data_IF_070729696577
#
_entry.id   IF_070729696577
#
_cell.length_a   1.000
_cell.length_b   1.000
_cell.length_c   1.000
_cell.angle_alpha   90.00
_cell.angle_beta   90.00
_cell.angle_gamma   90.00
#
_symmetry.space_group_name_H-M   'P 1'
#
loop_
_entity.id
_entity.type
_entity.pdbx_description
1 polymer ?
#
# COMPACT_ATOMS: atom_id res chain seq x y z
N UNK A 1 -27.59 12.15 -31.27
CA UNK A 1 -27.70 12.61 -32.69
C UNK A 1 -29.70 12.92 -32.76
N UNK A 2 -29.48 14.19 -33.06
CA UNK A 2 -31.21 14.56 -32.83
C UNK A 2 -31.64 14.92 -34.17
N UNK A 3 -33.26 14.71 -33.97
CA UNK A 3 -34.12 14.98 -35.38
C UNK A 3 -35.72 15.48 -34.49
N UNK A 4 -35.57 16.92 -34.22
CA UNK A 4 -36.91 17.32 -33.53
C UNK A 4 -36.65 18.90 -34.34
N UNK A 5 -38.16 19.30 -34.04
CA UNK A 5 -38.76 21.07 -34.51
C UNK A 5 -37.41 22.40 -32.97
N UNK A 6 -37.10 21.59 -31.97
CA UNK A 6 -36.47 22.20 -31.02
C UNK A 6 -35.16 22.34 -31.07
N UNK A 7 -34.76 23.25 -32.00
CA UNK A 7 -32.95 23.16 -32.55
C UNK A 7 -31.88 23.61 -31.10
N UNK A 8 -30.98 22.87 -30.90
CA UNK A 8 -30.55 23.27 -29.74
C UNK A 8 -28.78 23.11 -29.87
N UNK A 9 -28.64 23.16 -30.75
CA UNK A 9 -26.98 22.70 -31.20
C UNK A 9 -26.88 22.87 -32.85
N UNK A 10 -25.60 23.30 -33.38
CA UNK A 10 -25.00 23.25 -34.92
C UNK A 10 -26.29 22.02 -36.00
N UNK A 11 -26.83 22.55 -37.11
CA UNK A 11 -27.43 21.94 -37.98
C UNK A 11 -26.96 21.23 -38.34
N UNK A 12 -26.74 19.48 -38.71
CA UNK A 12 -26.08 18.43 -39.69
C UNK A 12 -27.23 18.44 -41.18
N UNK A 13 -26.47 19.23 -41.28
CA UNK A 13 -26.82 19.61 -42.90
C UNK A 13 -27.30 18.00 -43.69
N UNK A 14 -25.96 17.83 -43.86
CA UNK A 14 -25.76 15.98 -44.50
C UNK A 14 -27.10 14.73 -43.95
N UNK A 15 -27.13 14.82 -42.84
CA UNK A 15 -27.91 13.75 -42.10
C UNK A 15 -29.33 14.45 -42.05
N UNK A 16 -29.59 15.80 -42.15
CA UNK A 16 -30.95 16.67 -42.30
C UNK A 16 -31.50 16.53 -43.79
N UNK A 17 -30.36 16.62 -44.49
CA UNK A 17 -30.96 16.02 -46.44
C UNK A 17 -31.54 14.55 -46.04
N UNK A 18 -30.59 14.07 -45.71
CA UNK A 18 -30.82 12.15 -45.63
C UNK A 18 -32.20 11.87 -44.86
N UNK A 19 -32.81 12.42 -44.08
CA UNK A 19 -33.45 12.31 -43.17
C UNK A 19 -34.92 12.94 -43.16
N UNK A 20 -34.40 13.85 -43.69
CA UNK A 20 -35.79 14.91 -43.59
C UNK A 20 -36.11 15.77 -45.40
N UNK A 21 -36.08 14.55 -46.20
CA UNK A 21 -36.17 14.75 -47.78
C UNK A 21 -37.62 15.44 -48.16
N UNK A 22 -38.79 15.17 -47.19
CA UNK A 22 -39.65 15.46 -47.20
C UNK A 22 -39.93 16.59 -45.97
N UNK A 23 -40.81 17.53 -46.47
CA UNK A 23 -40.69 18.39 -45.02
C UNK A 23 -41.60 18.23 -43.83
N UNK A 24 -41.05 17.48 -42.97
CA UNK A 24 -41.74 16.61 -41.41
C UNK A 24 -41.80 17.86 -40.56
N UNK A 25 -41.47 19.25 -40.14
CA UNK A 25 -41.15 20.13 -39.41
C UNK A 25 -40.08 19.95 -38.24
N UNK A 26 -39.38 18.97 -38.61
CA UNK A 26 -37.95 18.53 -37.92
C UNK A 26 -36.55 18.67 -38.19
N UNK A 27 -36.00 19.04 -37.60
CA UNK A 27 -34.30 19.52 -37.96
C UNK A 27 -33.38 18.69 -37.45
N UNK A 28 -32.43 18.26 -38.18
CA UNK A 28 -31.52 17.67 -37.98
C UNK A 28 -29.98 18.01 -37.07
N UNK A 29 -29.23 17.91 -35.85
CA UNK A 29 -28.79 18.88 -35.54
C UNK A 29 -27.80 17.69 -34.39
N UNK A 30 -26.41 18.07 -34.28
CA UNK A 30 -25.88 17.90 -32.87
C UNK A 30 -25.94 19.01 -32.12
N UNK A 31 -25.79 18.11 -30.32
CA UNK A 31 -25.42 18.80 -29.41
C UNK A 31 -24.53 18.33 -28.56
N UNK A 32 -23.54 18.98 -27.91
CA UNK A 32 -22.78 18.26 -27.14
C UNK A 32 -23.45 18.51 -25.65
N UNK A 33 -23.90 16.76 -25.50
CA UNK A 33 -24.18 16.79 -23.86
C UNK A 33 -23.57 16.35 -22.74
N UNK A 34 -23.12 16.88 -21.47
CA UNK A 34 -22.83 16.77 -20.54
C UNK A 34 -23.73 15.20 -19.67
N UNK A 35 -23.27 13.72 -20.73
CA UNK A 35 -23.68 12.69 -19.65
C UNK A 35 -22.52 12.74 -18.31
N UNK A 36 -23.57 12.21 -17.31
CA UNK A 36 -22.92 11.94 -16.39
C UNK A 36 -22.53 10.29 -15.96
N UNK A 37 -23.33 9.38 -16.80
CA UNK A 37 -23.55 8.07 -16.98
C UNK A 37 -22.31 8.31 -17.94
N UNK A 38 -21.02 7.87 -18.09
CA UNK A 38 -20.17 7.55 -19.39
C UNK A 38 -19.13 6.31 -18.59
N UNK A 39 -18.65 5.55 -20.18
CA UNK A 39 -17.45 4.93 -19.57
C UNK A 39 -16.54 4.58 -18.00
N UNK A 40 -16.02 6.31 -18.05
CA UNK A 40 -15.38 6.22 -17.09
C UNK A 40 -16.32 6.15 -15.85
N UNK A 41 -16.96 6.51 -15.74
CA UNK A 41 -18.18 6.20 -13.90
C UNK A 41 -18.76 5.02 -14.27
N UNK A 42 -19.04 4.22 -15.24
CA UNK A 42 -19.05 3.01 -15.66
C UNK A 42 -18.07 1.79 -14.63
N UNK A 43 -17.32 2.35 -15.13
CA UNK A 43 -15.54 1.66 -14.90
C UNK A 43 -15.50 1.74 -13.39
N UNK A 44 -15.39 3.15 -12.34
CA UNK A 44 -15.50 3.52 -11.43
C UNK A 44 -16.86 2.21 -10.93
N UNK A 45 -18.00 2.31 -11.05
CA UNK A 45 -19.36 1.73 -10.49
C UNK A 45 -18.75 -0.24 -10.73
N UNK A 46 -18.43 -0.25 -11.47
CA UNK A 46 -18.25 -1.96 -12.12
C UNK A 46 -17.21 -2.35 -10.61
N UNK A 47 -16.00 -1.19 -10.34
CA UNK A 47 -14.79 -1.59 -9.04
C UNK A 47 -15.48 -1.51 -8.03
N UNK A 48 -16.47 -1.11 -7.67
CA UNK A 48 -17.07 -0.43 -6.50
C UNK A 48 -18.05 -1.85 -6.11
N UNK A 49 -18.61 -2.06 -7.31
CA UNK A 49 -19.03 -3.49 -7.03
C UNK A 49 -18.69 -4.51 -6.82
N UNK A 50 -17.35 -4.85 -7.81
CA UNK A 50 -16.54 -5.75 -7.49
C UNK A 50 -15.99 -5.66 -5.60
N UNK A 51 -15.49 -4.53 -5.28
CA UNK A 51 -15.06 -4.65 -3.95
C UNK A 51 -16.16 -4.90 -2.84
N UNK A 52 -17.11 -4.46 -2.99
CA UNK A 52 -18.76 -4.99 -2.20
C UNK A 52 -18.77 -6.40 -2.82
N UNK A 53 -18.48 -6.84 -2.99
CA UNK A 53 -17.90 -9.06 -3.20
C UNK A 53 -17.09 -9.28 -2.29
N UNK A 54 -16.07 -8.36 -2.05
CA UNK A 54 -14.81 -8.97 -1.26
C UNK A 54 -14.90 -8.64 0.33
N UNK A 55 -15.40 -9.52 1.51
CA UNK A 55 -15.31 -9.50 3.07
C UNK A 55 -14.28 -8.73 3.70
N UNK A 56 -13.15 -9.06 2.75
CA UNK A 56 -12.17 -8.36 3.43
C UNK A 56 -11.79 -6.92 3.09
N UNK A 57 -12.15 -6.37 2.30
CA UNK A 57 -11.83 -5.05 1.53
C UNK A 57 -13.00 -3.97 1.64
N UNK A 58 -14.40 -4.57 1.74
CA UNK A 58 -15.51 -3.79 1.61
C UNK A 58 -15.99 -2.78 2.88
N UNK A 59 -14.59 -2.72 4.08
CA UNK A 59 -15.06 -2.11 4.99
C UNK A 59 -14.46 -0.89 4.35
N UNK A 60 -13.95 -0.64 3.19
CA UNK A 60 -12.67 0.62 2.97
C UNK A 60 -13.94 1.38 1.70
N UNK A 61 -14.86 0.81 1.52
CA UNK A 61 -16.21 1.28 0.92
C UNK A 61 -16.89 2.51 2.05
N UNK A 62 -17.14 2.00 3.31
CA UNK A 62 -17.28 2.35 4.42
C UNK A 62 -16.95 4.02 4.93
N UNK A 63 -15.58 3.95 4.42
CA UNK A 63 -15.42 5.89 4.53
C UNK A 63 -15.62 6.58 2.41
N UNK A 64 -15.93 6.19 2.03
CA UNK A 64 -16.28 6.90 1.13
C UNK A 64 -18.08 6.44 0.54
N UNK A 65 -18.44 6.34 1.64
CA UNK A 65 -19.88 5.79 1.17
C UNK A 65 -21.12 7.22 0.34
N UNK A 66 -20.45 8.15 0.53
CA UNK A 66 -21.46 9.70 -0.13
C UNK A 66 -21.21 9.28 -1.62
N UNK A 67 -19.96 9.38 -2.11
CA UNK A 67 -19.48 9.26 -3.19
C UNK A 67 -19.82 8.16 -3.95
N UNK A 68 -19.56 6.52 -3.16
CA UNK A 68 -19.77 5.26 -3.99
C UNK A 68 -21.43 6.03 -4.11
N UNK A 69 -22.41 6.50 -3.15
CA UNK A 69 -23.67 6.30 -3.70
C UNK A 69 -23.83 7.69 -4.71
N UNK A 70 -23.18 8.49 -4.70
CA UNK A 70 -23.51 9.45 -6.08
C UNK A 70 -22.87 8.76 -7.45
N UNK A 71 -22.11 7.87 -7.55
CA UNK A 71 -21.50 6.72 -8.62
C UNK A 71 -22.62 5.92 -9.23
N UNK A 72 -23.25 5.44 -8.02
CA UNK A 72 -24.97 4.52 -8.14
C UNK A 72 -25.74 5.58 -8.64
N UNK A 73 -26.22 6.35 -8.25
CA UNK A 73 -26.90 7.44 -8.72
C UNK A 73 -26.85 7.93 -9.93
N UNK A 74 -25.71 8.04 -10.51
CA UNK A 74 -25.33 8.73 -12.31
C UNK A 74 -25.05 7.69 -13.09
N UNK A 75 -25.24 6.48 -12.45
CA UNK A 75 -24.85 5.27 -13.43
C UNK A 75 -26.00 4.29 -13.19
N UNK A 76 -27.04 4.70 -14.32
CA UNK A 76 -28.55 4.47 -14.51
C UNK A 76 -28.44 3.12 -15.07
N UNK A 77 -27.60 3.34 -16.04
CA UNK A 77 -27.14 2.19 -17.22
C UNK A 77 -26.52 0.94 -17.18
N UNK A 78 -25.81 1.23 -15.71
CA UNK A 78 -25.36 -0.28 -15.26
C UNK A 78 -25.94 -1.58 -15.12
N UNK A 79 -24.86 -2.35 -15.64
CA UNK A 79 -24.87 -3.83 -16.43
C UNK A 79 -24.19 -4.80 -15.61
N UNK A 80 -24.30 -5.52 -14.65
CA UNK A 80 -23.49 -6.49 -14.47
C UNK A 80 -22.07 -7.15 -15.92
N UNK A 81 -23.12 -7.68 -16.81
CA UNK A 81 -22.41 -7.99 -17.65
C UNK A 81 -21.77 -7.43 -18.14
N UNK A 82 -21.76 -6.03 -18.54
CA UNK A 82 -20.87 -5.21 -19.43
C UNK A 82 -20.04 -4.71 -18.88
N UNK A 83 -18.97 -5.48 -17.89
CA UNK A 83 -18.08 -5.24 -17.46
C UNK A 83 -16.67 -5.09 -18.45
N UNK A 84 -16.60 -6.22 -18.84
CA UNK A 84 -15.26 -6.67 -19.90
C UNK A 84 -15.96 -5.40 -21.15
N UNK A 85 -16.66 -4.99 -21.41
CA UNK A 85 -17.08 -3.94 -22.52
C UNK A 85 -16.62 -2.83 -22.07
N UNK A 86 -16.88 -2.23 -20.61
CA UNK A 86 -16.16 -0.68 -19.87
C UNK A 86 -15.03 -1.00 -19.69
N UNK A 87 -14.27 -2.10 -19.60
CA UNK A 87 -12.55 -2.60 -19.22
C UNK A 87 -12.18 -1.63 -20.43
N UNK A 88 -12.84 -2.49 -21.50
CA UNK A 88 -12.09 -2.92 -23.34
C UNK A 88 -11.92 -1.29 -23.68
N UNK A 89 -13.24 -0.22 -23.52
CA UNK A 89 -13.34 0.80 -23.79
C UNK A 89 -12.62 1.98 -23.17
N UNK A 90 -12.43 1.63 -22.24
CA UNK A 90 -11.59 2.39 -20.81
C UNK A 90 -9.89 2.50 -21.35
N UNK A 91 -10.05 0.91 -21.77
CA UNK A 91 -8.48 0.88 -21.97
C UNK A 91 -8.02 1.37 -23.84
N UNK A 92 -9.06 1.18 -24.27
CA UNK A 92 -8.99 1.79 -25.77
C UNK A 92 -8.93 3.77 -25.50
N UNK A 93 -9.91 4.16 -25.19
CA UNK A 93 -9.72 5.33 -24.73
C UNK A 93 -9.67 5.70 -22.99
N UNK A 94 -8.94 5.74 -23.01
CA UNK A 94 -7.99 6.33 -21.71
C UNK A 94 -8.86 7.33 -21.55
N UNK A 95 -8.93 8.53 -20.45
CA UNK A 95 -9.49 9.82 -20.51
C UNK A 95 -8.43 10.64 -20.85
N UNK A 96 -8.30 11.36 -21.87
CA UNK A 96 -7.44 12.74 -22.27
C UNK A 96 -7.74 14.02 -21.52
N UNK A 97 -9.13 14.31 -21.82
CA UNK A 97 -9.66 15.39 -21.23
C UNK A 97 -8.79 16.69 -20.30
N UNK A 98 -8.78 17.58 -19.96
CA UNK A 98 -8.29 18.43 -19.02
C UNK A 98 -9.23 17.89 -17.85
N UNK A 99 -10.42 18.10 -17.99
CA UNK A 99 -11.76 18.03 -16.88
C UNK A 99 -11.54 16.77 -16.27
N UNK A 100 -11.06 15.74 -16.52
CA UNK A 100 -10.71 14.62 -15.38
C UNK A 100 -9.36 13.90 -15.54
N UNK A 101 -8.47 15.15 -15.44
CA UNK A 101 -7.34 14.66 -15.18
C UNK A 101 -6.64 14.17 -13.53
N UNK A 102 -7.81 14.62 -13.05
CA UNK A 102 -7.90 14.20 -11.70
C UNK A 102 -7.95 12.49 -11.34
N UNK A 103 -8.78 12.17 -12.37
CA UNK A 103 -9.69 10.82 -12.45
C UNK A 103 -8.22 9.89 -13.04
N UNK A 104 -7.77 10.66 -13.59
CA UNK A 104 -6.24 9.34 -14.58
C UNK A 104 -6.04 8.61 -13.45
N UNK A 105 -5.13 8.79 -12.34
CA UNK A 105 -4.68 7.76 -11.44
C UNK A 105 -5.98 7.10 -11.27
N UNK A 106 -7.01 7.23 -11.12
CA UNK A 106 -8.17 6.63 -10.17
C UNK A 106 -8.64 5.03 -11.60
N UNK A 107 -8.66 5.71 -12.58
CA UNK A 107 -8.73 4.88 -13.82
C UNK A 107 -7.76 3.70 -14.22
N UNK A 108 -6.56 4.06 -13.83
CA UNK A 108 -5.68 3.43 -13.56
C UNK A 108 -5.79 2.10 -12.50
N UNK A 109 -6.00 2.56 -11.66
CA UNK A 109 -6.60 1.65 -10.86
C UNK A 109 -7.43 0.74 -10.81
N UNK A 110 -8.48 1.27 -10.83
CA UNK A 110 -9.62 0.86 -11.38
C UNK A 110 -9.55 -0.33 -12.37
N UNK A 111 -9.15 0.01 -13.65
CA UNK A 111 -8.77 -0.88 -14.58
C UNK A 111 -7.64 -2.18 -13.92
N UNK A 112 -6.90 -1.51 -13.18
CA UNK A 112 -5.73 -2.99 -12.20
C UNK A 112 -6.72 -3.36 -11.26
N UNK A 113 -7.41 -3.24 -10.80
CA UNK A 113 -8.34 -4.21 -9.60
C UNK A 113 -9.34 -5.20 -10.78
N UNK A 114 -9.74 -4.16 -11.97
CA UNK A 114 -10.88 -5.45 -12.41
C UNK A 114 -10.30 -6.46 -13.43
N UNK A 115 -8.71 -6.12 -14.00
CA UNK A 115 -7.89 -7.07 -14.75
C UNK A 115 -7.41 -8.04 -13.92
N UNK A 116 -7.91 -8.46 -12.52
CA UNK A 116 -6.76 -8.91 -11.94
C UNK A 116 -5.30 -9.47 -11.86
N UNK A 117 -4.34 -8.27 -12.70
CA UNK A 117 -3.26 -8.01 -12.79
C UNK A 117 -2.60 -8.59 -11.59
N UNK A 118 -2.70 -9.72 -11.98
CA UNK A 118 -1.31 -10.68 -10.78
C UNK A 118 -0.05 -9.73 -11.23
N UNK A 119 0.69 -8.92 -10.77
CA UNK A 119 1.93 -8.39 -10.82
C UNK A 119 2.67 -9.91 -10.86
N UNK A 120 3.14 -10.21 -12.48
CA UNK A 120 4.07 -11.26 -12.90
C UNK A 120 5.53 -10.12 -13.22
N UNK A 121 6.63 -10.50 -12.63
CA UNK A 121 7.77 -9.76 -12.91
C UNK A 121 8.19 -10.32 -14.26
N UNK A 122 7.47 -9.78 -15.49
CA UNK A 122 7.93 -9.42 -17.02
C UNK A 122 8.24 -8.13 -17.49
N UNK A 123 9.29 -8.55 -18.13
CA UNK A 123 9.93 -7.59 -18.54
C UNK A 123 9.06 -6.98 -20.15
N UNK A 124 7.84 -6.12 -20.04
CA UNK A 124 7.19 -5.18 -20.99
C UNK A 124 6.87 -3.88 -20.37
N UNK A 125 6.88 -2.56 -20.98
CA UNK A 125 6.72 -1.51 -21.09
C UNK A 125 5.26 -1.12 -20.40
N UNK A 126 4.44 -2.28 -19.59
CA UNK A 126 3.06 -1.70 -18.94
C UNK A 126 3.75 -1.10 -17.79
N UNK A 127 3.53 0.04 -17.51
CA UNK A 127 3.67 0.75 -16.06
C UNK A 127 3.47 0.23 -14.48
N UNK A 128 4.34 -0.09 -13.73
CA UNK A 128 3.96 -1.42 -12.74
C UNK A 128 3.46 -0.03 -11.81
N UNK A 129 2.56 0.43 -11.48
CA UNK A 129 1.57 0.59 -10.48
C UNK A 129 1.55 -0.30 -9.18
N UNK A 130 2.43 -0.86 -8.34
CA UNK A 130 2.54 -1.55 -7.72
C UNK A 130 3.19 -0.89 -6.01
N UNK A 131 2.82 -1.10 -4.68
CA UNK A 131 3.40 -1.08 -3.51
C UNK A 131 4.61 -2.13 -3.69
N UNK A 132 5.56 -1.71 -3.62
CA UNK A 132 7.35 -2.30 -3.28
C UNK A 132 7.30 -2.36 -2.26
N UNK A 133 7.37 -3.03 -1.22
CA UNK A 133 8.17 -2.88 0.36
C UNK A 133 8.68 -3.54 0.72
N UNK A 134 10.05 -3.57 1.48
CA UNK A 134 10.94 -4.48 2.15
C UNK A 134 10.44 -5.85 3.07
N UNK A 135 9.86 -6.27 2.98
CA UNK A 135 9.60 -7.83 3.90
C UNK A 135 10.02 -7.89 5.04
N UNK A 136 11.07 -7.71 4.90
CA UNK A 136 12.56 -7.72 6.34
C UNK A 136 11.72 -6.55 7.27
N UNK A 137 11.74 -5.55 6.72
CA UNK A 137 11.36 -4.15 7.54
C UNK A 137 9.61 -4.69 7.84
N UNK A 138 8.98 -5.30 6.77
CA UNK A 138 7.69 -5.11 7.62
C UNK A 138 7.35 -6.46 8.69
N UNK A 139 8.39 -7.59 8.62
CA UNK A 139 8.19 -8.35 10.01
C UNK A 139 8.83 -8.24 11.24
N UNK A 140 9.79 -6.72 11.28
CA UNK A 140 10.63 -6.21 12.13
C UNK A 140 9.47 -5.04 12.25
N UNK A 141 8.74 -4.50 11.92
CA UNK A 141 7.51 -3.72 12.42
C UNK A 141 6.54 -4.37 12.88
N UNK A 142 5.37 -5.29 12.65
CA UNK A 142 4.86 -6.30 12.87
C UNK A 142 4.96 -6.79 14.37
N UNK A 143 6.62 -7.41 14.69
CA UNK A 143 7.08 -7.65 15.37
C UNK A 143 7.58 -6.85 17.03
N UNK A 144 7.65 -5.35 16.65
CA UNK A 144 7.46 -4.31 17.01
C UNK A 144 6.29 -4.22 17.99
N UNK A 145 5.24 -4.20 17.06
CA UNK A 145 3.73 -3.82 17.73
C UNK A 145 3.49 -4.98 18.91
N UNK A 146 3.81 -5.87 18.58
CA UNK A 146 3.28 -7.06 19.38
C UNK A 146 4.47 -6.72 20.80
N UNK A 147 5.96 -7.02 20.24
CA UNK A 147 6.88 -6.97 21.44
C UNK A 147 7.50 -5.82 21.97
N UNK A 148 6.63 -4.17 21.47
CA UNK A 148 6.97 -3.24 22.39
C UNK A 148 6.63 -3.26 23.86
N UNK A 149 6.09 -3.95 24.39
CA UNK A 149 5.49 -3.56 25.84
C UNK A 149 7.10 -4.07 26.61
N UNK A 150 7.91 -5.16 26.10
CA UNK A 150 8.74 -5.94 26.67
C UNK A 150 9.70 -5.42 26.21
N UNK A 151 10.18 -5.25 25.11
CA UNK A 151 11.05 -4.61 24.18
C UNK A 151 11.29 -3.53 23.48
N UNK A 152 12.78 -2.50 23.55
CA UNK A 152 13.23 -1.77 22.45
C UNK A 152 13.75 -2.30 21.15
N UNK A 153 12.91 -1.72 20.44
CA UNK A 153 13.61 -1.81 18.91
C UNK A 153 13.91 -0.72 18.79
N UNK A 154 15.48 -1.08 18.73
CA UNK A 154 16.40 -0.20 17.93
C UNK A 154 16.59 -0.49 16.51
N UNK A 155 16.50 1.22 15.90
CA UNK A 155 16.69 1.76 14.96
C UNK A 155 17.83 2.33 14.01
N UNK A 156 18.37 0.96 12.89
CA UNK A 156 19.66 1.59 12.64
C UNK A 156 19.26 2.51 11.36
N UNK A 157 18.66 2.68 11.07
CA UNK A 157 18.39 3.99 9.45
C UNK A 157 18.52 5.21 9.91
N UNK A 158 17.27 5.34 11.53
CA UNK A 158 17.68 6.87 12.32
C UNK A 158 18.71 6.84 13.34
N UNK A 159 19.23 6.07 13.78
CA UNK A 159 20.78 5.55 14.36
C UNK A 159 19.99 5.86 16.01
N UNK A 160 18.91 5.30 16.13
CA UNK A 160 18.74 5.58 17.57
C UNK A 160 18.68 4.21 18.16
N UNK A 161 18.76 4.17 19.14
CA UNK A 161 18.97 3.20 20.42
C UNK A 161 20.36 2.38 20.26
N UNK A 162 20.87 2.72 19.34
CA UNK A 162 22.46 1.92 19.66
C UNK A 162 22.88 1.75 20.69
N UNK A 163 23.85 0.63 20.50
CA UNK A 163 24.81 -0.11 21.12
C UNK A 163 26.08 -0.12 20.81
N UNK A 164 27.06 -0.32 22.11
CA UNK A 164 28.14 -0.68 21.85
C UNK A 164 28.98 -2.23 22.20
N UNK A 165 29.65 -3.11 21.52
CA UNK A 165 29.45 -3.78 22.20
C UNK A 165 31.19 -4.19 23.41
N UNK A 166 31.83 -2.93 22.86
CA UNK A 166 33.33 -2.70 23.66
C UNK A 166 33.83 -1.42 24.04
N UNK A 167 34.39 -1.08 25.77
CA UNK A 167 34.78 0.08 25.68
C UNK A 167 36.28 -0.22 25.69
N UNK A 168 37.16 1.08 24.62
CA UNK A 168 38.32 0.89 24.70
C UNK A 168 38.70 2.28 25.27
N UNK A 169 39.69 1.76 26.34
CA UNK A 169 40.14 2.92 27.48
C UNK A 169 42.05 3.32 26.57
N UNK A 170 41.82 4.39 26.09
CA UNK A 170 42.92 5.13 25.58
C UNK A 170 43.25 6.24 26.01
N UNK A 171 44.97 6.50 26.41
CA UNK A 171 45.37 7.79 27.04
C UNK A 171 44.46 7.94 28.03
N UNK A 172 44.00 7.14 29.33
CA UNK A 172 43.37 7.26 30.28
C UNK A 172 41.70 7.93 29.89
N UNK A 173 41.26 7.91 28.49
CA UNK A 173 39.73 8.37 28.39
C UNK A 173 39.54 7.08 27.80
N UNK A 174 38.19 6.49 28.40
CA UNK A 174 37.16 5.66 28.06
C UNK A 174 36.89 6.17 26.27
N UNK A 175 36.20 4.86 25.06
CA UNK A 175 36.00 5.35 24.05
C UNK A 175 34.83 4.03 23.70
N UNK A 176 33.77 4.29 23.24
CA UNK A 176 32.71 3.23 23.36
C UNK A 176 33.06 2.69 21.58
N UNK A 177 33.08 1.63 21.11
CA UNK A 177 33.33 0.95 20.16
C UNK A 177 32.56 -0.20 19.82
N UNK A 178 33.04 -0.47 18.57
CA UNK A 178 31.63 -1.33 17.99
C UNK A 178 30.10 -1.59 17.91
N UNK A 179 29.84 -0.61 17.13
CA UNK A 179 28.13 0.25 16.93
C UNK A 179 27.91 -1.45 16.95
N UNK A 180 26.68 -1.67 17.09
CA UNK A 180 25.79 -2.98 16.93
C UNK A 180 24.29 -2.34 17.28
N UNK A 181 23.54 -2.68 15.55
CA UNK A 181 21.62 -2.79 15.74
C UNK A 181 21.05 -4.16 16.23
N UNK A 182 20.78 -4.47 17.69
CA UNK A 182 20.25 -6.16 17.42
C UNK A 182 18.60 -5.24 17.11
N UNK A 183 17.88 -5.88 16.78
CA UNK A 183 16.32 -5.93 16.43
C UNK A 183 15.61 -5.59 17.52
N UNK A 184 15.94 -5.98 18.80
CA UNK A 184 14.96 -6.06 20.08
C UNK A 184 16.22 -6.66 21.25
N UNK A 185 15.75 -5.38 22.15
CA UNK A 185 16.59 -5.62 23.34
C UNK A 185 15.63 -5.25 24.51
N UNK A 186 15.61 -6.20 25.37
CA UNK A 186 14.58 -5.93 26.27
C UNK A 186 14.85 -5.10 27.49
N UNK A 187 13.71 -4.51 27.66
CA UNK A 187 13.46 -3.37 28.32
C UNK A 187 14.07 -3.79 30.07
N UNK A 188 14.98 -3.04 30.78
CA UNK A 188 15.64 -3.38 31.79
C UNK A 188 14.30 -3.34 32.98
N UNK A 189 14.46 -4.76 33.33
CA UNK A 189 13.31 -4.80 34.85
C UNK A 189 14.34 -4.34 35.56
N UNK A 190 13.87 -3.03 36.16
CA UNK A 190 14.58 -2.48 37.30
C UNK A 190 14.19 -3.64 38.27
N UNK A 191 15.01 -4.54 38.77
CA UNK A 191 15.01 -5.17 39.96
C UNK A 191 15.39 -4.03 40.92
N UNK A 192 14.47 -3.48 41.61
CA UNK A 192 14.65 -2.82 42.74
C UNK A 192 15.17 -3.34 44.11
N UNK A 193 17.20 -3.36 43.87
CA UNK A 193 17.62 -4.24 45.40
C UNK A 193 19.54 -4.23 45.07
N UNK A 194 19.83 -4.19 43.60
CA UNK A 194 21.13 -4.56 43.78
C UNK A 194 22.13 -3.40 43.23
N UNK A 195 22.41 -2.73 44.60
CA UNK A 195 23.10 -1.47 44.79
C UNK A 195 24.66 -1.97 44.85
N UNK A 196 25.43 -1.61 44.00
CA UNK A 196 26.84 -2.50 43.97
C UNK A 196 27.66 -1.47 45.02
N UNK A 197 28.92 -1.96 45.40
CA UNK A 197 29.95 -1.55 46.79
C UNK A 197 30.28 0.16 47.15
N UNK A 198 29.71 0.84 45.22
CA UNK A 198 29.93 2.46 45.49
C UNK A 198 28.95 2.95 45.00
N UNK A 199 27.94 2.27 45.26
CA UNK A 199 26.15 3.12 45.62
C UNK A 199 26.01 3.40 44.42
N UNK A 200 26.20 3.01 42.88
CA UNK A 200 26.02 3.16 41.39
C UNK A 200 25.11 1.68 41.51
N UNK A 201 23.47 2.48 40.92
CA UNK A 201 22.93 1.03 40.47
C UNK A 201 23.63 -0.38 39.28
N UNK A 202 23.59 -1.22 40.27
CA UNK A 202 23.50 -2.79 39.37
C UNK A 202 23.09 -2.31 38.46
N UNK A 203 23.25 -1.96 37.38
CA UNK A 203 22.42 -2.12 35.98
C UNK A 203 22.41 -3.77 36.04
N UNK A 204 21.60 -4.52 36.48
CA UNK A 204 21.22 -5.87 36.57
C UNK A 204 21.52 -6.31 35.06
N UNK A 205 22.76 -7.08 34.77
CA UNK A 205 22.59 -7.44 33.50
C UNK A 205 22.28 -8.46 32.92
N UNK A 206 20.68 -8.87 32.55
CA UNK A 206 20.30 -9.80 32.22
C UNK A 206 19.20 -8.79 31.44
N UNK A 207 19.94 -8.43 29.84
CA UNK A 207 19.15 -8.03 28.66
C UNK A 207 19.06 -9.29 28.06
N UNK A 208 18.47 -9.18 27.53
CA UNK A 208 17.60 -10.60 26.17
C UNK A 208 17.98 -9.72 25.07
N UNK A 209 18.46 -10.14 24.37
CA UNK A 209 18.09 -9.93 22.50
C UNK A 209 17.69 -10.32 21.94
N UNK A 210 16.60 -9.69 21.06
CA UNK A 210 16.41 -10.94 19.91
C UNK A 210 16.66 -10.14 18.47
N UNK A 211 16.43 -10.86 17.72
CA UNK A 211 17.06 -10.49 16.07
C UNK A 211 15.41 -11.27 15.28
N UNK A 212 15.28 -10.73 14.02
CA UNK A 212 14.07 -10.90 13.16
C UNK A 212 14.69 -11.30 11.98
N UNK A 213 14.28 -12.48 11.49
CA UNK A 213 14.78 -12.83 10.54
C UNK A 213 14.08 -13.11 9.17
N UNK A 214 13.38 -12.43 7.97
CA UNK A 214 12.53 -12.47 7.40
C UNK A 214 13.14 -13.33 6.29
N UNK A 215 13.52 -15.17 6.41
CA UNK A 215 13.56 -16.21 5.87
C UNK A 215 13.02 -17.39 6.41
N UNK A 216 13.65 -18.11 5.45
CA UNK A 216 12.75 -19.92 5.66
C UNK A 216 13.67 -20.38 6.74
N UNK A 217 13.88 -21.23 7.90
CA UNK A 217 14.24 -21.74 9.10
C UNK A 217 15.75 -21.98 8.60
N UNK A 218 15.49 -23.23 7.58
CA UNK A 218 16.84 -23.75 6.74
C UNK A 218 17.85 -23.00 6.07
N UNK A 219 17.56 -21.40 6.12
CA UNK A 219 18.29 -21.17 5.93
C UNK A 219 18.63 -19.91 6.49
N UNK A 220 18.79 -19.86 7.60
CA UNK A 220 19.35 -19.37 8.55
C UNK A 220 20.61 -20.28 8.43
N UNK A 221 21.67 -19.35 8.10
CA UNK A 221 23.39 -20.12 8.21
C UNK A 221 24.33 -18.83 8.47
N UNK A 222 25.81 -19.27 8.76
CA UNK A 222 27.46 -18.29 8.69
C UNK A 222 26.67 -17.30 9.22
N UNK A 223 26.86 -15.86 8.45
CA UNK A 223 26.50 -14.52 9.17
C UNK A 223 25.52 -14.36 9.88
N UNK A 224 24.18 -14.88 9.89
CA UNK A 224 23.13 -14.45 10.96
C UNK A 224 23.76 -15.06 11.95
N UNK A 225 24.36 -16.46 12.54
CA UNK A 225 24.78 -16.97 14.13
C UNK A 225 26.15 -16.00 13.99
N UNK A 226 26.69 -15.66 13.30
CA UNK A 226 27.90 -14.51 13.96
C UNK A 226 27.20 -13.00 14.35
N UNK A 227 26.30 -12.81 13.75
CA UNK A 227 25.39 -11.77 14.14
C UNK A 227 24.97 -12.08 15.38
N UNK A 228 24.24 -13.01 15.78
CA UNK A 228 23.81 -14.03 16.84
C UNK A 228 24.45 -13.81 18.02
N UNK A 229 25.66 -13.90 17.91
CA UNK A 229 27.06 -14.69 18.94
C UNK A 229 27.45 -13.27 19.14
N UNK A 230 27.71 -12.34 18.23
CA UNK A 230 28.06 -10.33 18.72
C UNK A 230 27.03 -10.19 19.33
N UNK A 231 26.06 -10.76 19.56
CA UNK A 231 25.13 -9.91 20.74
C UNK A 231 25.03 -10.78 21.94
N UNK A 232 25.22 -12.37 21.47
CA UNK A 232 25.36 -13.15 22.68
C UNK A 232 26.66 -12.39 23.69
N UNK A 233 27.91 -11.95 23.07
CA UNK A 233 28.79 -11.68 23.78
C UNK A 233 28.52 -10.02 24.04
N UNK A 234 27.40 -9.20 23.54
CA UNK A 234 27.15 -8.01 24.47
C UNK A 234 26.42 -8.19 25.70
N UNK A 235 26.52 -9.12 26.66
CA UNK A 235 26.07 -9.38 28.04
C UNK A 235 24.58 -9.43 27.97
N UNK A 236 24.22 -10.78 27.16
CA UNK A 236 23.09 -10.71 27.18
C UNK A 236 23.03 -12.19 28.19
N UNK A 237 22.32 -12.76 28.83
CA UNK A 237 22.06 -13.95 29.82
C UNK A 237 21.22 -15.01 28.50
N UNK A 238 20.17 -14.30 27.58
CA UNK A 238 19.25 -15.17 27.08
C UNK A 238 18.94 -14.71 25.19
N UNK A 239 19.13 -14.96 24.28
CA UNK A 239 18.68 -15.19 22.71
C UNK A 239 17.25 -15.54 22.16
N UNK A 240 16.99 -14.91 21.28
CA UNK A 240 16.13 -15.60 20.41
C UNK A 240 16.23 -14.81 19.20
N UNK A 241 15.49 -15.64 17.88
CA UNK A 241 15.28 -15.51 16.70
C UNK A 241 14.08 -15.58 16.00
N UNK A 242 13.35 -14.30 15.48
CA UNK A 242 12.10 -14.37 15.43
C UNK A 242 12.00 -14.54 13.70
N UNK A 243 11.39 -15.81 13.67
CA UNK A 243 11.18 -16.25 11.87
C UNK A 243 9.55 -16.47 11.37
N UNK A 244 9.36 -15.98 10.54
CA UNK A 244 7.90 -16.20 10.10
C UNK A 244 7.98 -17.95 9.28
N UNK A 245 7.15 -18.71 10.77
CA UNK A 245 6.59 -19.91 9.65
C UNK A 245 5.78 -19.79 8.90
N UNK A 246 5.85 -20.70 7.63
CA UNK A 246 4.26 -21.78 7.19
C UNK A 246 3.72 -22.57 8.02
N UNK A 247 2.64 -22.56 8.64
CA UNK A 247 1.58 -23.72 8.85
C UNK A 247 0.93 -23.97 7.29
#
# INVERSE_FOLDING_TARGET
>A
MYNDGNIRGPIEIANHIKRNTVYTGKIAYSRRELSYDNELTELIRHTVEYVKGRPKICNILNRVQPEVKHIVEVTKAYNFYDRNKIIRENVVHPVTHAYYQEYVQLQQLCLSILRHTKHQFGTGNDQLIGILFDGAWLWEEYLNKLLSPYFHHPKNKSKEGKQHLFVHTAKGKDSEVGEVYPDFISRARSIQGEKNVDGKDIRSLNHVVADAKYKPVDHIYGRDYQQVLAYISFRSKDWFVYIPSKE
#
